data_IF_076422808318
#
_entry.id   IF_076422808318
#
_cell.length_a   1.000
_cell.length_b   1.000
_cell.length_c   1.000
_cell.angle_alpha   90.00
_cell.angle_beta   90.00
_cell.angle_gamma   90.00
#
_symmetry.space_group_name_H-M   'P 1'
#
loop_
_entity.id
_entity.type
_entity.pdbx_description
1 polymer ?
#
# COMPACT_ATOMS: atom_id res chain seq x y z
N UNK A 1 12.23 13.26 62.76
CA UNK A 1 13.20 14.02 61.75
C UNK A 1 12.99 12.81 60.23
N UNK A 2 12.00 13.09 59.29
CA UNK A 2 12.42 13.49 58.56
C UNK A 2 13.37 12.71 57.18
N UNK A 3 13.39 11.91 56.42
CA UNK A 3 13.28 12.45 55.35
C UNK A 3 12.20 11.41 54.77
N UNK A 4 10.82 12.14 53.94
CA UNK A 4 10.54 11.59 53.01
C UNK A 4 11.22 11.85 51.30
N UNK A 5 12.01 10.87 50.32
CA UNK A 5 12.15 11.09 49.16
C UNK A 5 11.32 9.70 48.49
N UNK A 6 10.58 10.24 47.97
CA UNK A 6 10.44 10.07 46.37
C UNK A 6 10.24 8.41 45.72
N UNK A 7 8.83 8.06 46.19
CA UNK A 7 8.43 6.24 45.37
C UNK A 7 7.94 6.66 44.25
N UNK A 8 8.77 7.88 43.44
CA UNK A 8 7.98 7.99 41.92
C UNK A 8 8.98 7.89 40.84
N UNK A 9 9.13 6.75 41.22
CA UNK A 9 10.68 5.97 40.02
C UNK A 9 10.27 4.61 39.58
N UNK A 10 9.50 3.80 39.83
CA UNK A 10 9.55 2.17 39.31
C UNK A 10 8.33 1.61 38.98
N UNK A 11 7.98 2.57 38.12
CA UNK A 11 6.91 2.18 37.14
C UNK A 11 7.68 1.57 35.66
N UNK A 12 8.43 0.47 35.91
CA UNK A 12 8.66 -0.33 34.64
C UNK A 12 7.65 -0.16 34.04
N UNK A 13 7.52 0.24 33.28
CA UNK A 13 6.30 0.38 32.23
C UNK A 13 7.01 -0.25 30.90
N UNK A 14 7.07 -1.35 30.56
CA UNK A 14 7.76 -2.28 29.54
C UNK A 14 7.83 -1.54 28.01
N UNK A 15 8.80 -0.82 27.42
CA UNK A 15 8.68 -0.35 26.25
C UNK A 15 8.10 -1.59 25.01
N UNK A 16 6.61 -1.03 25.24
CA UNK A 16 5.50 -1.09 24.04
C UNK A 16 6.08 -0.79 22.83
N UNK A 17 6.84 -1.85 21.88
CA UNK A 17 7.10 -1.95 20.71
C UNK A 17 5.98 -1.47 19.62
N UNK A 18 5.72 -0.19 19.85
CA UNK A 18 4.26 -0.13 18.69
C UNK A 18 4.86 -0.47 17.20
N UNK A 19 4.11 -1.52 16.51
CA UNK A 19 4.41 -1.34 15.26
C UNK A 19 4.20 -0.16 14.52
N UNK A 20 5.72 0.26 13.95
CA UNK A 20 4.97 1.14 13.10
C UNK A 20 5.32 0.61 11.64
N UNK A 21 3.58 0.69 11.88
CA UNK A 21 3.61 0.31 10.13
C UNK A 21 3.82 1.20 9.58
N UNK A 22 5.40 1.67 9.10
CA UNK A 22 5.64 2.35 8.08
C UNK A 22 5.56 1.78 6.84
N UNK A 23 4.19 1.40 6.38
CA UNK A 23 3.81 1.21 4.67
C UNK A 23 4.39 1.91 3.72
N UNK A 24 5.45 2.34 3.97
CA UNK A 24 6.58 3.47 2.90
C UNK A 24 7.93 2.13 3.14
N UNK A 25 8.44 1.97 1.78
CA UNK A 25 9.04 1.47 1.88
C UNK A 25 9.32 -0.57 1.85
N UNK A 26 8.11 -1.02 0.86
CA UNK A 26 8.60 -2.41 0.82
C UNK A 26 8.02 -2.39 -0.93
N UNK A 27 9.04 -2.10 -2.01
CA UNK A 27 9.60 -2.03 -3.24
C UNK A 27 10.51 -3.50 -2.97
N UNK A 28 9.68 -4.16 -2.42
CA UNK A 28 10.57 -5.34 -2.21
C UNK A 28 10.82 -6.41 -3.34
N UNK A 29 11.75 -6.71 -3.69
CA UNK A 29 12.02 -7.98 -5.13
C UNK A 29 10.84 -8.92 -5.31
N UNK A 30 9.77 -8.94 -6.09
CA UNK A 30 9.09 -8.70 -6.04
C UNK A 30 9.46 -10.29 -7.19
N UNK A 31 9.12 -11.82 -6.87
CA UNK A 31 9.39 -12.77 -8.01
C UNK A 31 9.00 -12.38 -9.51
N UNK A 32 9.33 -12.76 -10.16
CA UNK A 32 8.74 -12.80 -11.74
C UNK A 32 7.38 -13.29 -11.72
N UNK A 33 7.13 -14.73 -11.15
CA UNK A 33 6.00 -14.85 -11.27
C UNK A 33 4.77 -14.35 -10.24
N UNK A 34 5.05 -13.44 -9.47
CA UNK A 34 4.17 -12.19 -8.25
C UNK A 34 3.95 -11.44 -9.18
N UNK A 35 5.49 -10.52 -9.59
CA UNK A 35 5.14 -9.39 -10.26
C UNK A 35 4.28 -9.41 -11.42
N UNK A 36 3.99 -10.55 -11.95
CA UNK A 36 3.18 -10.86 -13.58
C UNK A 36 1.88 -11.12 -13.11
N UNK A 37 1.47 -11.99 -12.12
CA UNK A 37 0.12 -12.08 -11.27
C UNK A 37 -0.14 -10.58 -10.49
N UNK A 38 0.33 -9.95 -10.38
CA UNK A 38 -0.35 -8.61 -9.71
C UNK A 38 -0.56 -7.88 -11.09
N UNK A 39 0.16 -7.69 -11.89
CA UNK A 39 -0.03 -6.52 -13.07
C UNK A 39 -1.01 -7.11 -13.77
N UNK A 40 -1.48 -8.72 -13.97
CA UNK A 40 -2.99 -9.50 -14.38
C UNK A 40 -3.87 -8.82 -13.63
N UNK A 41 -3.90 -8.53 -12.04
CA UNK A 41 -4.62 -7.98 -11.37
C UNK A 41 -5.16 -7.01 -11.49
N UNK A 42 -4.11 -5.93 -11.35
CA UNK A 42 -4.36 -4.39 -11.94
C UNK A 42 -5.48 -3.95 -12.94
N UNK A 43 -4.72 -4.99 -14.28
CA UNK A 43 -5.20 -4.44 -15.60
C UNK A 43 -6.74 -5.22 -15.47
N UNK A 44 -7.11 -5.93 -14.88
CA UNK A 44 -8.76 -6.43 -14.72
C UNK A 44 -9.16 -5.40 -13.72
N UNK A 45 -8.99 -5.22 -12.61
CA UNK A 45 -9.31 -4.31 -11.60
C UNK A 45 -9.67 -2.74 -12.40
N UNK A 46 -8.41 -2.36 -13.25
CA UNK A 46 -8.63 -1.49 -13.56
C UNK A 46 -9.52 -0.68 -14.73
N UNK A 47 -9.73 -2.75 -15.69
CA UNK A 47 -10.89 -2.09 -16.78
C UNK A 47 -12.35 -2.51 -15.94
N UNK A 48 -12.50 -3.46 -14.79
CA UNK A 48 -14.21 -2.54 -14.53
C UNK A 48 -14.22 -1.48 -13.41
N UNK A 49 -13.37 -0.64 -13.20
CA UNK A 49 -13.35 0.81 -12.54
C UNK A 49 -13.49 1.68 -13.56
N UNK A 50 -12.65 1.50 -14.71
CA UNK A 50 -12.90 2.16 -16.29
C UNK A 50 -14.53 2.05 -16.34
N UNK A 51 -15.43 0.99 -16.65
CA UNK A 51 -16.81 0.93 -16.84
C UNK A 51 -17.56 1.94 -15.83
N UNK A 52 -17.18 1.80 -14.45
CA UNK A 52 -17.66 2.56 -13.61
C UNK A 52 -17.55 4.24 -13.60
N UNK A 53 -16.62 4.75 -13.92
CA UNK A 53 -16.03 6.00 -13.96
C UNK A 53 -16.67 6.51 -15.24
N UNK A 54 -16.63 5.52 -16.66
CA UNK A 54 -17.60 6.12 -17.85
C UNK A 54 -19.15 6.38 -17.39
N UNK A 55 -19.72 5.69 -16.25
CA UNK A 55 -21.24 6.05 -15.76
C UNK A 55 -21.29 7.38 -15.48
N UNK A 56 -20.22 7.46 -14.24
CA UNK A 56 -20.21 8.51 -13.65
C UNK A 56 -19.84 10.07 -14.05
N UNK A 57 -19.21 9.70 -15.67
CA UNK A 57 -18.70 10.88 -16.36
C UNK A 57 -17.11 11.27 -15.77
N UNK A 58 -16.32 10.43 -15.07
CA UNK A 58 -15.41 10.96 -13.96
C UNK A 58 -14.08 10.60 -15.36
N UNK A 59 -13.96 11.98 -16.13
CA UNK A 59 -13.06 11.76 -17.45
C UNK A 59 -11.77 11.60 -17.15
N UNK A 60 -10.98 12.28 -16.56
CA UNK A 60 -9.96 12.39 -16.05
C UNK A 60 -9.54 10.98 -15.19
N UNK A 61 -10.36 10.35 -14.50
CA UNK A 61 -10.13 8.95 -13.63
C UNK A 61 -10.42 8.15 -14.77
N UNK A 62 -11.17 7.87 -15.56
CA UNK A 62 -11.35 7.29 -16.77
C UNK A 62 -10.15 7.22 -17.42
N UNK A 63 -9.25 8.20 -18.02
CA UNK A 63 -7.98 8.40 -18.46
C UNK A 63 -6.64 7.78 -17.64
N UNK A 64 -6.85 8.20 -16.15
CA UNK A 64 -5.53 7.53 -15.27
C UNK A 64 -6.28 5.86 -15.37
N UNK A 65 -7.19 5.48 -15.21
CA UNK A 65 -7.50 4.01 -15.43
C UNK A 65 -6.61 3.06 -15.90
N UNK A 66 -7.03 3.73 -17.49
CA UNK A 66 -6.81 3.38 -19.04
C UNK A 66 -5.50 3.48 -18.85
N UNK A 67 -4.23 4.64 -18.32
CA UNK A 67 -3.34 4.43 -18.58
C UNK A 67 -2.56 2.90 -17.60
N UNK A 68 -3.57 3.54 -16.06
CA UNK A 68 -2.57 2.12 -15.00
C UNK A 68 -2.75 0.46 -15.81
N UNK A 69 -4.19 0.03 -16.93
CA UNK A 69 -4.43 -1.03 -17.59
C UNK A 69 -3.14 -0.85 -18.56
N UNK A 70 -2.27 -0.20 -19.41
CA UNK A 70 -2.10 -0.32 -20.07
C UNK A 70 -0.96 -0.22 -19.51
N UNK A 71 -0.14 0.29 -18.35
CA UNK A 71 1.19 0.13 -18.33
C UNK A 71 1.21 -1.71 -17.02
N UNK A 72 0.26 -2.44 -17.14
CA UNK A 72 0.14 -3.45 -16.18
C UNK A 72 -0.26 -4.29 -17.41
N UNK A 73 -0.40 -4.36 -18.53
CA UNK A 73 -0.75 -5.13 -19.87
C UNK A 73 1.09 -5.07 -20.33
N UNK A 74 1.48 -3.87 -20.09
CA UNK A 74 2.86 -4.03 -20.86
C UNK A 74 4.06 -5.16 -19.86
N UNK A 75 4.07 -4.27 -18.34
CA UNK A 75 4.74 -5.28 -17.22
C UNK A 75 4.40 -6.67 -17.83
N UNK A 76 3.23 -7.08 -18.14
CA UNK A 76 3.30 -8.75 -18.83
C UNK A 76 3.90 -9.38 -19.87
N UNK A 77 4.29 -8.27 -20.83
CA UNK A 77 4.33 -8.58 -21.90
C UNK A 77 5.87 -7.90 -22.37
N UNK A 78 6.72 -7.45 -21.70
CA UNK A 78 8.06 -6.62 -22.08
C UNK A 78 8.92 -8.06 -21.29
N UNK A 79 9.50 -8.86 -22.18
CA UNK A 79 10.48 -9.42 -21.86
C UNK A 79 11.82 -9.44 -22.84
#
# INVERSE_FOLDING_TARGET
MQNLETEASRRGAAPVKAPTTSHHAMVGDRTEPEARSTAIYIAQMAAELIKLARRERLDLLTHLLEMAKLEAEFSVGAR
#
